data_IF_510377785751
#
_entry.id   IF_510377785751
#
_cell.length_a   1.000
_cell.length_b   1.000
_cell.length_c   1.000
_cell.angle_alpha   90.00
_cell.angle_beta   90.00
_cell.angle_gamma   90.00
#
_symmetry.space_group_name_H-M   'P 1'
#
loop_
_entity.id
_entity.type
_entity.pdbx_description
1 polymer ?
#
# COMPACT_ATOMS: atom_id res chain seq x y z
N UNK A 1 -52.86 8.25 -55.45
CA UNK A 1 -52.20 7.67 -54.77
C UNK A 1 -50.65 7.51 -54.46
N UNK A 2 -50.63 9.22 -53.74
CA UNK A 2 -49.29 9.82 -53.90
C UNK A 2 -49.45 10.02 -52.07
N UNK A 3 -50.52 9.88 -51.24
CA UNK A 3 -51.40 10.22 -49.91
C UNK A 3 -50.38 9.40 -49.13
N UNK A 4 -50.10 7.86 -49.02
CA UNK A 4 -49.51 6.85 -48.45
C UNK A 4 -48.37 6.75 -48.53
N UNK A 5 -47.05 7.12 -49.49
CA UNK A 5 -45.96 7.27 -49.26
C UNK A 5 -45.53 8.36 -48.46
N UNK A 6 -45.91 9.31 -48.14
CA UNK A 6 -45.67 10.41 -47.36
C UNK A 6 -45.99 9.61 -45.47
N UNK A 7 -47.41 9.64 -44.87
CA UNK A 7 -47.39 9.04 -44.08
C UNK A 7 -46.29 7.78 -43.85
N UNK A 8 -46.03 6.60 -44.69
CA UNK A 8 -44.72 5.62 -44.52
C UNK A 8 -43.52 5.82 -43.88
N UNK A 9 -43.32 7.40 -45.22
CA UNK A 9 -41.62 7.89 -44.70
C UNK A 9 -41.49 8.41 -43.56
N UNK A 10 -42.62 9.26 -42.74
CA UNK A 10 -42.94 9.59 -41.16
C UNK A 10 -42.90 9.09 -40.48
N UNK A 11 -43.31 7.55 -40.46
CA UNK A 11 -43.24 6.59 -39.29
C UNK A 11 -42.10 5.57 -39.75
N UNK A 12 -41.39 5.65 -40.67
CA UNK A 12 -40.08 4.89 -40.66
C UNK A 12 -38.67 5.65 -40.08
N UNK A 13 -38.90 6.86 -40.26
CA UNK A 13 -37.98 8.11 -38.68
C UNK A 13 -38.76 8.01 -37.97
N UNK A 14 -40.17 7.71 -37.81
CA UNK A 14 -39.96 8.16 -35.88
C UNK A 14 -39.27 6.62 -35.26
N UNK A 15 -39.48 5.56 -35.95
CA UNK A 15 -38.97 4.52 -35.61
C UNK A 15 -37.84 4.05 -35.47
N UNK A 16 -37.44 4.97 -36.42
CA UNK A 16 -35.38 4.85 -36.01
C UNK A 16 -34.84 5.93 -35.35
N UNK A 17 -35.82 7.08 -34.69
CA UNK A 17 -35.50 7.37 -33.81
C UNK A 17 -35.15 7.24 -32.28
N UNK A 18 -36.29 6.57 -32.25
CA UNK A 18 -37.47 5.62 -31.43
C UNK A 18 -36.20 4.27 -31.09
N UNK A 19 -35.85 3.80 -32.10
CA UNK A 19 -34.82 2.46 -32.28
C UNK A 19 -33.08 2.93 -31.41
N UNK A 20 -33.19 3.99 -31.76
CA UNK A 20 -31.92 4.57 -31.37
C UNK A 20 -31.87 5.51 -29.58
N UNK A 21 -32.79 6.07 -29.42
CA UNK A 21 -32.99 6.50 -28.44
C UNK A 21 -33.09 5.52 -27.24
N UNK A 22 -33.91 4.61 -27.58
CA UNK A 22 -34.10 2.93 -26.15
C UNK A 22 -32.41 2.40 -26.48
N UNK A 23 -31.79 2.53 -27.58
CA UNK A 23 -30.24 1.95 -27.61
C UNK A 23 -29.65 2.92 -26.55
N UNK A 24 -29.59 4.46 -26.59
CA UNK A 24 -28.87 5.32 -25.29
C UNK A 24 -29.40 4.93 -24.73
N UNK A 25 -30.22 4.70 -24.03
CA UNK A 25 -31.04 4.93 -22.90
C UNK A 25 -30.49 3.25 -22.06
N UNK A 26 -30.76 2.28 -22.49
CA UNK A 26 -30.06 0.91 -22.69
C UNK A 26 -28.80 1.49 -22.62
N UNK A 27 -27.61 1.96 -23.17
CA UNK A 27 -26.22 2.07 -22.86
C UNK A 27 -26.07 2.66 -22.14
N UNK A 28 -26.89 4.23 -21.52
CA UNK A 28 -26.98 4.74 -20.32
C UNK A 28 -26.83 3.86 -18.87
N UNK A 29 -27.82 3.11 -18.66
CA UNK A 29 -28.38 2.42 -18.10
C UNK A 29 -26.62 1.11 -17.48
N UNK A 30 -26.45 0.61 -18.78
CA UNK A 30 -25.69 -0.10 -18.94
C UNK A 30 -24.07 0.84 -18.06
N UNK A 31 -23.92 2.13 -18.37
CA UNK A 31 -23.44 2.81 -17.64
C UNK A 31 -23.11 3.22 -16.47
N UNK A 32 -24.13 3.49 -16.09
CA UNK A 32 -24.65 3.50 -14.57
C UNK A 32 -24.48 2.24 -13.90
N UNK A 33 -24.43 0.86 -14.12
CA UNK A 33 -24.60 -0.21 -13.45
C UNK A 33 -22.90 -0.91 -13.60
N UNK A 34 -21.99 -0.89 -14.83
CA UNK A 34 -20.75 -0.54 -14.97
C UNK A 34 -20.10 -0.30 -13.34
N UNK A 35 -20.29 0.89 -13.28
CA UNK A 35 -19.83 1.55 -11.91
C UNK A 35 -20.10 0.68 -10.40
N UNK A 36 -20.44 -0.45 -10.41
CA UNK A 36 -20.57 -1.02 -9.13
C UNK A 36 -20.27 -2.65 -9.21
N UNK A 37 -20.07 -3.35 -10.03
CA UNK A 37 -19.30 -4.18 -10.17
C UNK A 37 -18.30 -4.68 -11.30
N UNK A 38 -18.10 -5.62 -11.08
CA UNK A 38 -16.35 -6.16 -11.19
C UNK A 38 -16.56 -7.87 -12.29
N UNK A 39 -15.63 -7.42 -13.46
CA UNK A 39 -14.95 -8.64 -14.43
C UNK A 39 -15.60 -10.03 -14.98
N UNK A 40 -16.72 -10.37 -14.06
CA UNK A 40 -17.78 -11.26 -14.47
C UNK A 40 -18.74 -10.87 -15.21
N UNK A 41 -19.18 -9.69 -14.91
CA UNK A 41 -19.97 -8.58 -15.68
C UNK A 41 -19.57 -8.51 -16.93
N UNK A 42 -18.71 -8.14 -17.28
CA UNK A 42 -17.76 -7.36 -18.36
C UNK A 42 -17.73 -8.42 -19.66
N UNK A 43 -17.85 -9.69 -19.41
CA UNK A 43 -17.59 -11.51 -20.15
C UNK A 43 -19.27 -11.17 -20.53
N UNK A 44 -20.07 -11.31 -19.84
CA UNK A 44 -21.56 -11.51 -20.17
C UNK A 44 -22.21 -10.50 -20.77
N UNK A 45 -21.62 -8.95 -20.56
CA UNK A 45 -21.58 -8.24 -22.10
C UNK A 45 -21.48 -8.40 -22.99
N UNK A 46 -19.88 -8.35 -23.06
CA UNK A 46 -19.32 -8.68 -24.57
C UNK A 46 -20.24 -9.68 -25.27
N UNK A 47 -20.47 -10.98 -24.61
CA UNK A 47 -21.26 -11.51 -25.19
C UNK A 47 -22.98 -11.40 -25.64
N UNK A 48 -23.38 -10.42 -24.77
CA UNK A 48 -24.42 -9.66 -25.25
C UNK A 48 -24.45 -8.99 -26.31
N UNK A 49 -23.14 -8.18 -26.53
CA UNK A 49 -23.08 -7.18 -27.35
C UNK A 49 -22.56 -7.80 -29.03
N UNK A 50 -21.48 -9.06 -28.75
CA UNK A 50 -21.74 -9.86 -30.59
C UNK A 50 -23.84 -10.50 -30.43
N UNK A 51 -24.12 -10.72 -29.39
CA UNK A 51 -25.28 -11.58 -30.08
C UNK A 51 -26.31 -10.63 -30.19
N UNK A 52 -25.92 -9.00 -30.07
CA UNK A 52 -26.99 -7.55 -30.79
C UNK A 52 -26.38 -7.62 -32.14
N UNK A 53 -25.01 -7.77 -32.65
CA UNK A 53 -24.23 -7.95 -33.64
C UNK A 53 -24.69 -8.61 -34.58
N UNK A 54 -24.83 -9.54 -33.85
CA UNK A 54 -25.50 -10.93 -34.51
C UNK A 54 -26.83 -11.15 -35.17
N UNK A 55 -27.82 -10.46 -34.72
CA UNK A 55 -29.76 -10.08 -34.54
C UNK A 55 -29.44 -9.29 -35.84
N UNK A 56 -28.78 -7.92 -35.29
CA UNK A 56 -28.55 -6.79 -36.46
C UNK A 56 -28.10 -7.29 -38.01
N UNK A 57 -27.46 -8.59 -37.90
CA UNK A 57 -26.74 -9.29 -39.26
C UNK A 57 -28.02 -10.05 -39.57
N UNK A 58 -28.52 -10.35 -38.52
CA UNK A 58 -29.71 -11.69 -39.30
C UNK A 58 -30.72 -10.63 -39.70
N UNK A 59 -30.83 -9.55 -38.93
CA UNK A 59 -32.01 -8.24 -39.67
C UNK A 59 -32.04 -7.86 -41.12
N UNK A 60 -30.23 -7.73 -41.16
CA UNK A 60 -29.96 -6.52 -42.10
C UNK A 60 -30.22 -7.65 -43.49
N UNK A 61 -29.63 -9.25 -43.53
CA UNK A 61 -29.74 -10.10 -44.34
C UNK A 61 -31.36 -10.45 -44.61
N UNK A 62 -32.19 -10.70 -44.07
CA UNK A 62 -33.62 -11.18 -43.70
C UNK A 62 -34.28 -9.79 -44.70
N UNK A 63 -34.05 -8.56 -44.33
CA UNK A 63 -35.03 -7.58 -44.69
C UNK A 63 -34.49 -6.46 -45.81
N UNK A 64 -33.45 -6.92 -46.42
CA UNK A 64 -33.03 -6.33 -47.36
C UNK A 64 -32.97 -4.60 -47.41
N UNK A 65 -32.32 -4.06 -45.98
CA UNK A 65 -32.36 -2.87 -45.28
C UNK A 65 -31.18 -2.32 -45.61
N UNK A 66 -30.12 -2.22 -46.71
CA UNK A 66 -29.16 -1.71 -47.38
C UNK A 66 -28.88 0.13 -47.41
N UNK A 67 -30.20 0.44 -47.22
CA UNK A 67 -30.05 1.74 -47.09
C UNK A 67 -30.27 2.11 -45.87
N UNK A 68 -30.69 1.68 -44.98
CA UNK A 68 -31.00 2.00 -43.45
C UNK A 68 -29.67 1.74 -42.65
N UNK A 69 -28.53 0.89 -43.10
CA UNK A 69 -27.37 0.84 -43.00
C UNK A 69 -26.70 1.33 -42.61
N UNK A 70 -26.88 2.67 -43.83
CA UNK A 70 -25.77 3.38 -44.20
C UNK A 70 -25.74 4.65 -43.45
N UNK A 71 -27.32 4.94 -42.47
CA UNK A 71 -27.21 5.56 -41.70
C UNK A 71 -27.18 4.94 -40.14
N UNK A 72 -27.14 4.05 -39.84
CA UNK A 72 -26.65 3.66 -38.46
C UNK A 72 -25.76 3.34 -38.52
N UNK A 73 -24.68 2.64 -39.03
CA UNK A 73 -23.37 2.70 -39.10
C UNK A 73 -22.35 3.67 -38.09
N UNK A 74 -22.56 4.48 -39.20
CA UNK A 74 -21.77 5.98 -38.39
C UNK A 74 -22.10 6.53 -36.97
N UNK A 75 -23.58 6.30 -36.65
CA UNK A 75 -24.20 6.72 -35.22
C UNK A 75 -23.66 5.22 -34.65
N UNK A 76 -23.62 4.02 -34.44
CA UNK A 76 -23.01 2.67 -33.57
C UNK A 76 -21.64 3.49 -33.62
N UNK A 77 -20.76 3.95 -34.79
CA UNK A 77 -19.61 3.80 -34.91
C UNK A 77 -19.16 4.93 -33.70
N UNK A 78 -19.37 6.33 -33.45
CA UNK A 78 -19.57 7.25 -33.30
C UNK A 78 -20.11 7.02 -31.68
N UNK A 79 -20.78 6.33 -31.19
CA UNK A 79 -21.46 5.47 -30.05
C UNK A 79 -19.91 4.69 -29.61
N UNK A 80 -19.32 3.86 -30.27
CA UNK A 80 -18.18 3.49 -29.84
C UNK A 80 -16.65 4.09 -29.28
N UNK A 81 -17.08 5.06 -30.12
CA UNK A 81 -15.58 5.83 -30.33
C UNK A 81 -16.06 6.66 -29.03
N UNK A 82 -17.04 7.09 -28.55
CA UNK A 82 -17.52 7.58 -27.55
C UNK A 82 -17.52 6.82 -26.36
N UNK A 83 -17.84 5.63 -26.17
CA UNK A 83 -17.40 4.82 -25.00
C UNK A 83 -16.27 4.44 -25.13
N UNK A 84 -14.92 4.70 -26.19
CA UNK A 84 -13.94 4.01 -26.04
C UNK A 84 -13.43 5.20 -25.23
N UNK A 85 -13.92 6.58 -25.19
CA UNK A 85 -13.07 7.09 -25.13
C UNK A 85 -13.35 7.87 -23.62
N UNK A 86 -14.78 7.52 -22.79
CA UNK A 86 -15.25 7.79 -21.95
C UNK A 86 -14.14 6.83 -20.74
N UNK A 87 -14.48 5.63 -21.83
CA UNK A 87 -13.72 4.31 -20.77
C UNK A 87 -12.14 4.86 -20.48
N UNK A 88 -11.62 5.36 -21.38
CA UNK A 88 -9.74 5.56 -21.35
C UNK A 88 -9.88 6.74 -20.43
N UNK A 89 -11.09 7.77 -19.93
CA UNK A 89 -10.82 8.61 -18.89
C UNK A 89 -11.05 7.62 -17.45
N UNK A 90 -11.95 6.96 -17.30
CA UNK A 90 -12.81 6.17 -16.01
C UNK A 90 -11.02 6.17 -15.32
N UNK A 91 -10.29 4.82 -15.44
CA UNK A 91 -9.20 5.10 -14.45
C UNK A 91 -8.23 5.64 -14.27
N UNK A 92 -8.44 7.17 -14.68
CA UNK A 92 -7.31 8.04 -14.23
C UNK A 92 -8.27 9.36 -13.35
N UNK A 93 -9.70 8.47 -12.78
CA UNK A 93 -10.46 9.53 -11.83
C UNK A 93 -10.96 8.34 -10.82
N UNK A 94 -10.68 6.97 -10.57
CA UNK A 94 -10.70 5.97 -9.52
C UNK A 94 -9.91 5.60 -9.04
N UNK A 95 -8.59 5.45 -9.39
CA UNK A 95 -7.44 5.08 -8.67
C UNK A 95 -6.80 5.64 -8.28
N UNK A 96 -7.12 6.32 -7.14
CA UNK A 96 -6.41 6.97 -5.93
C UNK A 96 -6.45 5.93 -4.68
N UNK A 97 -4.63 5.49 -4.78
CA UNK A 97 -5.07 4.72 -3.01
C UNK A 97 -3.92 6.03 -2.92
N UNK A 98 -3.99 6.39 -1.20
CA UNK A 98 -3.51 7.66 -1.12
C UNK A 98 -2.40 7.15 -0.50
N UNK A 99 -1.25 7.95 -0.03
CA UNK A 99 0.29 7.34 0.74
C UNK A 99 0.14 7.20 1.31
N UNK A 100 0.97 6.26 2.00
CA UNK A 100 0.86 5.55 3.53
C UNK A 100 2.18 5.32 4.50
N UNK A 101 1.86 4.92 5.65
CA UNK A 101 3.05 4.40 6.29
C UNK A 101 2.83 3.61 7.10
N UNK A 102 3.61 2.33 7.16
CA UNK A 102 3.61 1.56 8.08
C UNK A 102 4.48 0.97 9.03
N UNK A 103 4.43 1.01 10.17
CA UNK A 103 5.47 0.51 11.13
C UNK A 103 5.63 -0.66 11.78
N UNK A 104 6.08 -2.15 11.35
CA UNK A 104 5.75 -2.85 12.48
C UNK A 104 7.32 -3.46 13.23
N UNK A 105 7.06 -3.65 14.34
CA UNK A 105 7.70 -3.99 15.61
C UNK A 105 7.32 -5.41 15.94
N UNK A 106 9.07 -6.23 15.93
CA UNK A 106 8.13 -7.70 16.49
C UNK A 106 10.07 -7.73 17.38
N UNK A 107 9.73 -8.16 18.28
CA UNK A 107 10.72 -8.46 19.44
C UNK A 107 10.74 -9.69 19.93
N UNK A 108 11.25 -10.56 19.81
CA UNK A 108 10.88 -12.13 20.13
C UNK A 108 11.85 -12.61 20.95
N UNK A 109 11.88 -13.52 21.75
CA UNK A 109 12.27 -14.55 22.77
C UNK A 109 12.28 -13.97 23.63
N UNK A 110 11.68 -12.79 23.97
CA UNK A 110 11.32 -12.23 25.55
C UNK A 110 10.82 -13.00 26.67
N UNK A 111 9.42 -13.85 25.81
CA UNK A 111 8.84 -15.31 26.67
C UNK A 111 10.31 -16.09 27.94
N UNK A 112 11.33 -15.68 27.44
CA UNK A 112 12.43 -16.36 28.31
C UNK A 112 13.14 -15.88 28.71
N UNK A 113 13.16 -14.34 28.95
CA UNK A 113 13.50 -13.73 30.02
C UNK A 113 12.61 -13.15 31.02
N UNK A 114 13.12 -12.95 32.51
CA UNK A 114 12.39 -12.26 33.43
C UNK A 114 12.45 -10.93 33.31
N UNK A 115 11.45 -10.10 33.73
CA UNK A 115 11.56 -8.82 33.85
C UNK A 115 12.03 -8.49 35.61
N UNK A 116 12.51 -7.06 35.57
CA UNK A 116 12.35 -6.24 36.91
C UNK A 116 11.00 -5.86 37.10
N UNK A 117 11.07 -4.87 38.25
CA UNK A 117 9.84 -4.13 38.80
C UNK A 117 8.98 -3.14 37.96
N UNK A 118 10.30 -2.98 36.70
CA UNK A 118 9.42 -2.04 35.43
C UNK A 118 10.58 -2.31 34.23
N UNK A 119 10.13 -2.48 33.43
CA UNK A 119 10.71 -3.07 31.93
C UNK A 119 10.85 -2.00 31.05
N UNK A 120 11.96 -1.71 30.17
CA UNK A 120 12.25 -1.01 28.81
C UNK A 120 12.36 -1.44 28.21
N UNK A 121 12.04 -1.95 26.38
CA UNK A 121 12.96 -2.07 25.27
C UNK A 121 12.36 -1.03 24.48
N UNK A 122 13.31 -0.18 24.06
CA UNK A 122 13.74 0.92 23.45
C UNK A 122 13.70 0.52 22.17
N UNK A 123 12.96 0.75 20.65
CA UNK A 123 13.33 0.92 19.37
C UNK A 123 13.23 1.97 18.92
N UNK A 124 14.27 2.16 17.57
CA UNK A 124 14.49 3.61 16.60
C UNK A 124 12.69 3.83 16.16
N UNK A 125 12.70 5.17 16.08
CA UNK A 125 11.62 5.47 15.66
C UNK A 125 11.52 6.25 14.43
N UNK A 126 10.83 6.12 12.85
CA UNK A 126 10.40 6.60 11.88
C UNK A 126 10.68 8.47 12.02
N UNK A 127 11.25 8.73 11.46
CA UNK A 127 11.29 9.92 11.11
C UNK A 127 11.23 10.33 9.50
N UNK A 128 10.86 11.55 9.53
CA UNK A 128 10.86 12.14 8.12
C UNK A 128 11.25 13.61 7.73
N UNK A 129 12.40 13.80 6.72
CA UNK A 129 13.11 15.17 6.81
C UNK A 129 12.81 15.51 8.39
N UNK A 130 13.53 15.02 8.98
CA UNK A 130 13.77 15.06 10.89
C UNK A 130 12.42 15.60 11.63
N UNK A 131 11.42 14.92 11.08
CA UNK A 131 10.29 15.38 11.70
C UNK A 131 9.72 13.76 12.17
N UNK A 132 8.85 13.44 13.07
CA UNK A 132 8.40 12.55 13.11
C UNK A 132 7.03 11.55 12.16
N UNK A 133 6.99 10.58 12.05
CA UNK A 133 6.16 10.51 11.22
C UNK A 133 4.72 10.32 11.49
N UNK A 134 4.79 9.53 12.52
CA UNK A 134 3.53 9.44 13.82
C UNK A 134 3.58 10.53 15.12
N UNK A 135 1.97 11.19 15.10
CA UNK A 135 1.80 11.37 15.88
C UNK A 135 1.79 10.93 17.35
N UNK A 136 2.26 11.61 18.55
CA UNK A 136 2.21 11.21 19.79
C UNK A 136 1.03 10.61 20.27
N UNK A 137 -0.32 11.06 19.92
CA UNK A 137 -1.55 9.99 20.22
C UNK A 137 -1.53 8.98 19.13
N UNK A 138 -0.84 8.56 18.10
CA UNK A 138 -0.33 7.47 17.26
C UNK A 138 0.43 6.78 18.02
N UNK A 139 1.44 6.96 18.31
CA UNK A 139 2.23 6.06 19.07
C UNK A 139 1.74 5.63 20.61
N UNK A 140 1.33 6.65 21.68
CA UNK A 140 1.69 6.17 22.86
C UNK A 140 0.70 5.93 23.62
N UNK A 141 0.60 5.02 24.61
CA UNK A 141 -0.22 4.39 25.19
C UNK A 141 -0.84 3.44 24.68
N UNK A 142 -0.51 2.90 23.67
CA UNK A 142 -0.59 0.89 22.85
C UNK A 142 -0.37 0.29 23.97
N UNK A 143 -1.37 -0.47 23.69
CA UNK A 143 -1.50 -1.88 24.67
C UNK A 143 -0.85 -3.17 23.50
N UNK A 144 -0.01 -4.14 23.73
CA UNK A 144 0.62 -5.01 23.13
C UNK A 144 1.27 -6.35 24.02
N UNK A 145 0.47 -7.04 24.14
CA UNK A 145 0.62 -8.38 24.70
C UNK A 145 1.21 -8.01 26.15
N UNK A 146 0.99 -7.43 27.13
CA UNK A 146 1.52 -6.81 28.44
C UNK A 146 2.38 -5.79 28.31
N UNK A 147 2.93 -4.88 26.84
CA UNK A 147 3.78 -3.77 26.66
C UNK A 147 2.89 -2.30 27.11
N UNK A 148 3.20 -1.40 27.21
CA UNK A 148 2.59 0.29 26.64
C UNK A 148 3.35 0.72 26.62
N UNK A 149 3.23 1.34 24.58
CA UNK A 149 4.05 1.78 24.26
C UNK A 149 3.85 3.50 24.89
N UNK A 150 5.11 4.02 24.58
CA UNK A 150 5.22 5.33 24.62
C UNK A 150 6.61 6.34 24.16
N UNK A 151 6.51 7.84 24.53
CA UNK A 151 7.70 8.02 23.54
C UNK A 151 8.99 8.34 24.14
N UNK A 152 9.99 7.71 24.36
CA UNK A 152 11.12 8.00 25.43
C UNK A 152 12.16 8.95 25.10
N UNK A 153 12.76 9.84 25.32
CA UNK A 153 13.73 10.93 25.47
C UNK A 153 14.83 10.18 26.03
N UNK A 154 15.86 9.46 25.20
CA UNK A 154 16.93 8.74 25.53
C UNK A 154 18.49 9.50 24.96
N UNK A 155 19.19 10.02 25.64
CA UNK A 155 20.54 10.13 25.51
C UNK A 155 20.95 10.07 24.27
N UNK A 156 20.50 8.94 23.45
CA UNK A 156 20.67 9.18 22.01
C UNK A 156 19.83 9.84 20.97
N UNK A 157 18.53 9.68 21.37
CA UNK A 157 17.76 10.93 20.72
C UNK A 157 16.50 10.14 21.28
N UNK A 158 15.36 10.69 20.74
CA UNK A 158 13.60 10.23 20.69
C UNK A 158 13.59 8.70 20.16
N UNK A 159 13.00 7.78 20.96
CA UNK A 159 12.76 6.46 21.01
C UNK A 159 11.15 6.06 21.06
N UNK A 160 10.84 5.04 20.68
CA UNK A 160 9.48 4.69 20.93
C UNK A 160 9.85 3.15 21.89
N UNK A 161 9.54 3.37 23.10
CA UNK A 161 9.45 2.59 24.30
C UNK A 161 8.44 1.99 24.36
N UNK A 162 8.44 0.66 24.98
CA UNK A 162 7.42 -0.70 25.51
C UNK A 162 7.74 -0.75 27.03
N UNK A 163 7.16 -0.42 27.09
CA UNK A 163 7.28 -0.79 28.93
C UNK A 163 6.25 -1.78 29.70
N UNK A 164 6.59 -2.78 30.46
CA UNK A 164 6.28 -3.72 31.11
C UNK A 164 6.14 -3.59 32.79
N UNK A 165 5.52 -3.80 33.39
CA UNK A 165 5.26 -4.34 35.10
C UNK A 165 5.27 -5.30 35.33
N UNK A 166 5.35 -6.45 34.82
CA UNK A 166 5.43 -7.81 34.19
C UNK A 166 6.68 -8.59 34.74
N UNK A 167 6.67 -9.37 35.38
CA UNK A 167 8.08 -10.11 35.67
C UNK A 167 8.19 -11.21 34.90
N UNK A 168 6.79 -11.62 33.90
CA UNK A 168 6.86 -12.23 32.93
C UNK A 168 6.39 -12.19 31.43
N UNK A 169 7.80 -11.56 31.01
CA UNK A 169 7.81 -10.61 29.95
C UNK A 169 7.44 -11.83 28.33
N UNK A 170 6.52 -10.75 28.01
CA UNK A 170 5.62 -11.39 26.51
C UNK A 170 6.36 -11.11 25.55
N UNK A 171 6.60 -11.83 24.16
CA UNK A 171 6.60 -11.14 22.75
C UNK A 171 6.38 -9.87 22.08
N UNK A 172 6.83 -8.96 21.77
CA UNK A 172 6.36 -8.01 21.35
C UNK A 172 6.07 -7.87 19.71
N UNK A 173 4.25 -7.44 19.70
CA UNK A 173 3.94 -7.38 17.98
C UNK A 173 3.15 -6.35 17.97
N UNK A 174 3.73 -5.28 17.58
CA UNK A 174 3.09 -4.05 17.27
C UNK A 174 3.08 -3.50 15.71
N UNK A 175 2.13 -2.85 15.59
CA UNK A 175 2.16 -2.40 14.06
C UNK A 175 1.11 -1.15 14.08
N UNK A 176 1.91 0.07 13.50
CA UNK A 176 1.37 1.08 13.36
C UNK A 176 1.52 1.79 12.07
N UNK A 177 -0.02 2.14 11.63
CA UNK A 177 0.02 3.13 10.29
C UNK A 177 -0.95 3.94 10.48
N UNK A 178 -0.54 4.53 9.25
CA UNK A 178 -0.96 6.04 8.91
C UNK A 178 -1.29 6.11 7.34
N UNK A 179 -2.55 6.49 7.26
CA UNK A 179 -2.97 6.81 5.97
C UNK A 179 -3.09 8.54 5.71
N UNK A 180 -2.29 8.70 4.22
CA UNK A 180 -1.93 10.25 4.27
C UNK A 180 -3.60 10.50 3.52
N UNK A 181 -3.75 12.06 3.38
CA UNK A 181 -5.35 12.45 2.62
C UNK A 181 -4.93 12.61 1.23
N UNK A 182 -3.50 12.17 0.36
CA UNK A 182 -3.05 12.17 -1.16
C UNK A 182 -1.68 11.68 -1.09
N UNK A 183 -1.27 11.75 -2.27
CA UNK A 183 -0.02 11.29 -3.09
C UNK A 183 1.21 12.42 -2.25
N UNK A 184 1.84 11.55 -1.92
CA UNK A 184 3.33 11.88 -0.87
C UNK A 184 4.57 11.66 -2.27
N UNK A 185 5.17 12.46 -2.16
CA UNK A 185 6.53 12.64 -2.76
C UNK A 185 7.43 12.63 -2.39
N UNK A 186 8.08 11.19 -2.03
CA UNK A 186 9.55 10.78 -1.15
C UNK A 186 10.77 11.14 -1.59
N UNK A 187 11.01 12.17 -1.85
CA UNK A 187 12.12 12.94 -2.54
C UNK A 187 13.76 12.28 -2.38
N UNK A 188 13.82 11.91 -0.97
CA UNK A 188 15.21 11.33 -0.39
C UNK A 188 14.60 10.00 0.51
N UNK A 189 14.39 8.49 0.25
CA UNK A 189 14.18 8.12 0.88
C UNK A 189 15.31 7.48 1.84
N UNK A 190 16.19 8.34 2.15
CA UNK A 190 17.84 8.45 2.63
C UNK A 190 17.22 9.21 3.96
N UNK A 191 16.66 9.85 3.88
CA UNK A 191 15.89 11.05 5.32
C UNK A 191 14.86 10.17 5.68
N UNK A 192 14.05 9.47 5.27
CA UNK A 192 13.32 8.70 5.92
C UNK A 192 14.12 7.34 6.75
N UNK A 193 14.16 7.58 8.07
CA UNK A 193 14.77 6.81 8.89
C UNK A 193 14.10 6.39 9.76
N UNK A 194 15.24 5.15 10.46
CA UNK A 194 14.82 4.87 11.90
C UNK A 194 16.12 5.94 12.79
N UNK A 195 15.21 6.37 13.52
CA UNK A 195 16.36 7.55 15.00
C UNK A 195 16.03 6.83 16.15
N UNK A 196 17.19 6.88 16.51
CA UNK A 196 18.34 7.95 16.72
C UNK A 196 19.70 7.11 15.59
N UNK A 197 20.29 7.67 14.81
CA UNK A 197 21.05 7.41 13.58
C UNK A 197 22.80 7.12 14.47
N UNK A 198 23.09 6.05 15.01
CA UNK A 198 24.56 5.98 15.67
C UNK A 198 25.80 5.89 14.10
N UNK A 199 26.44 6.74 15.08
CA UNK A 199 27.91 6.65 14.36
C UNK A 199 28.92 5.76 15.14
N UNK A 200 28.20 4.93 16.20
CA UNK A 200 29.06 3.93 16.65
C UNK A 200 29.22 2.72 16.07
N UNK A 201 29.92 1.91 15.64
CA UNK A 201 30.48 0.63 14.88
C UNK A 201 29.48 -0.18 15.70
N UNK A 202 28.91 -1.33 14.69
CA UNK A 202 28.51 -2.52 15.03
C UNK A 202 29.01 -3.19 16.05
N UNK A 203 28.17 -3.53 17.02
CA UNK A 203 28.72 -4.62 18.54
C UNK A 203 28.80 -5.66 17.61
N UNK A 204 30.26 -6.21 18.09
CA UNK A 204 30.48 -7.93 17.78
C UNK A 204 29.56 -9.19 17.94
N UNK A 205 28.52 -8.60 18.95
CA UNK A 205 27.83 -9.39 19.59
C UNK A 205 26.29 -9.33 18.62
N UNK A 206 26.27 -8.29 17.57
CA UNK A 206 24.67 -8.64 17.16
C UNK A 206 25.11 -9.68 16.43
N UNK A 207 24.30 -10.05 16.36
CA UNK A 207 24.18 -11.29 14.59
C UNK A 207 22.72 -10.93 14.37
N UNK A 208 23.29 -10.59 13.11
CA UNK A 208 22.34 -10.80 11.54
C UNK A 208 21.94 -11.45 11.19
N UNK A 209 20.23 -11.64 11.41
CA UNK A 209 19.88 -12.85 11.36
C UNK A 209 19.38 -13.28 9.40
N UNK A 210 19.23 -12.84 8.78
CA UNK A 210 18.72 -12.23 7.30
C UNK A 210 18.60 -10.79 6.77
N UNK A 211 18.82 -10.32 6.26
CA UNK A 211 18.56 -9.02 4.82
C UNK A 211 19.48 -9.14 3.94
N UNK A 212 19.36 -7.76 2.91
CA UNK A 212 20.28 -7.85 1.80
C UNK A 212 21.37 -7.89 2.33
N UNK A 213 22.23 -9.14 1.82
CA UNK A 213 23.69 -9.01 1.30
C UNK A 213 24.22 -7.50 0.62
N UNK A 214 25.00 -7.22 1.57
CA UNK A 214 26.04 -5.89 1.10
C UNK A 214 25.34 -4.44 1.17
N UNK A 215 24.25 -3.89 1.48
CA UNK A 215 23.34 -2.20 1.86
C UNK A 215 24.18 -2.49 3.15
N UNK A 216 24.63 -1.87 4.02
CA UNK A 216 24.97 -1.18 5.05
C UNK A 216 24.38 0.32 4.30
N UNK A 217 23.26 0.84 5.23
CA UNK A 217 22.85 2.21 5.22
C UNK A 217 23.25 2.93 5.92
N UNK A 218 22.70 2.54 7.57
CA UNK A 218 23.79 3.18 8.47
C UNK A 218 22.86 2.22 9.57
N UNK A 219 23.75 2.49 10.88
CA UNK A 219 23.51 1.86 12.09
C UNK A 219 22.29 2.94 13.08
N UNK A 220 21.74 2.24 14.20
CA UNK A 220 20.70 3.01 14.56
C UNK A 220 21.15 2.19 16.03
N UNK A 221 19.97 2.41 17.20
CA UNK A 221 19.95 2.00 18.36
C UNK A 221 18.47 1.26 18.80
N UNK A 222 18.85 -0.15 19.60
CA UNK A 222 17.84 -0.46 20.22
C UNK A 222 17.91 -0.29 21.83
N UNK A 223 17.36 -0.58 22.40
CA UNK A 223 17.69 -0.64 24.04
C UNK A 223 16.99 -2.22 24.73
N UNK A 224 17.77 -2.20 25.76
CA UNK A 224 17.23 -3.47 26.18
C UNK A 224 17.35 -3.16 27.92
N UNK A 225 15.98 -3.17 28.96
CA UNK A 225 16.67 -2.61 30.09
C UNK A 225 17.46 -4.03 30.63
N UNK A 226 18.88 -3.72 31.62
CA UNK A 226 19.45 -4.26 32.26
C UNK A 226 18.76 -4.93 33.35
N UNK A 227 17.67 -4.69 33.94
CA UNK A 227 17.00 -5.95 34.58
C UNK A 227 16.49 -7.13 33.99
N UNK A 228 16.09 -6.60 32.90
CA UNK A 228 15.76 -8.41 31.68
C UNK A 228 16.65 -9.41 31.69
N UNK A 229 16.69 -10.34 32.29
CA UNK A 229 17.59 -11.65 32.54
C UNK A 229 17.04 -12.76 31.73
N UNK A 230 17.37 -13.50 31.59
CA UNK A 230 17.41 -14.81 31.17
C UNK A 230 16.68 -15.97 31.98
N UNK A 231 15.45 -16.75 31.75
CA UNK A 231 14.79 -17.49 32.80
C UNK A 231 15.69 -18.91 32.91
N UNK A 232 16.45 -19.49 31.95
CA UNK A 232 17.34 -20.62 31.79
C UNK A 232 18.59 -19.68 31.06
N UNK A 233 19.06 -20.90 30.66
CA UNK A 233 20.88 -20.24 30.00
C UNK A 233 21.35 -19.21 29.22
N UNK A 234 22.14 -18.82 29.65
CA UNK A 234 23.13 -18.13 28.81
C UNK A 234 23.04 -17.95 27.56
N UNK A 235 22.64 -19.02 26.83
CA UNK A 235 22.35 -18.55 25.03
C UNK A 235 21.28 -18.19 24.52
N UNK A 236 20.06 -18.02 25.07
CA UNK A 236 18.90 -17.26 24.48
C UNK A 236 19.33 -16.38 23.92
N UNK A 237 18.11 -15.38 22.86
CA UNK A 237 18.75 -14.10 22.28
C UNK A 237 17.51 -13.35 22.18
N UNK A 238 17.28 -12.25 22.40
CA UNK A 238 16.31 -11.25 21.56
C UNK A 238 16.79 -10.81 20.71
N UNK A 239 15.36 -11.24 19.89
CA UNK A 239 15.51 -10.74 18.23
C UNK A 239 14.73 -9.88 17.84
N UNK A 240 15.09 -8.74 17.32
CA UNK A 240 14.47 -7.44 16.99
C UNK A 240 14.18 -7.57 15.36
N UNK A 241 13.47 -7.54 14.93
CA UNK A 241 12.46 -7.78 13.67
C UNK A 241 12.26 -6.20 13.92
N UNK A 242 12.39 -4.67 12.86
CA UNK A 242 11.70 -3.50 12.51
C UNK A 242 11.47 -3.42 11.04
N UNK A 243 10.47 -3.05 10.75
CA UNK A 243 10.40 -2.61 9.37
C UNK A 243 9.10 -1.38 9.35
N UNK A 244 9.90 -0.34 8.75
CA UNK A 244 9.43 1.02 8.59
C UNK A 244 8.76 0.96 7.17
N UNK A 245 7.78 0.75 6.28
CA UNK A 245 7.50 1.09 4.60
C UNK A 245 6.83 2.79 4.65
N UNK A 246 7.26 2.89 3.74
CA UNK A 246 6.44 4.10 2.92
C UNK A 246 6.32 3.82 1.79
N UNK A 247 5.21 4.32 1.53
CA UNK A 247 4.12 4.26 0.01
C UNK A 247 3.69 5.70 -0.68
N UNK A 248 4.20 5.66 -1.47
CA UNK A 248 4.13 7.40 -2.31
C UNK A 248 2.62 6.84 -2.75
N UNK A 249 1.73 6.01 -2.64
CA UNK A 249 -0.04 5.95 -3.05
C UNK A 249 0.51 5.29 -4.64
N UNK A 250 -0.96 5.63 -5.18
CA UNK A 250 -1.06 5.53 -6.82
C UNK A 250 -1.70 6.81 -7.21
N UNK A 251 -1.73 7.05 -7.82
CA UNK A 251 -1.85 8.88 -8.37
C UNK A 251 -2.02 8.22 -9.90
N UNK A 252 -3.85 9.07 -10.75
CA UNK A 252 -3.96 8.60 -11.83
C UNK A 252 -3.79 7.81 -12.22
N UNK A 253 -3.82 6.63 -11.87
CA UNK A 253 -3.12 5.20 -12.74
C UNK A 253 -1.82 4.70 -12.42
N UNK A 254 -0.78 5.45 -12.36
CA UNK A 254 0.94 5.43 -11.76
C UNK A 254 1.08 5.27 -10.58
N UNK A 255 1.55 4.12 -10.31
CA UNK A 255 2.48 3.83 -8.83
C UNK A 255 3.16 4.50 -8.26
N UNK A 256 3.25 5.68 -7.58
CA UNK A 256 4.62 5.73 -6.93
C UNK A 256 5.10 4.55 -5.94
N UNK A 257 6.19 5.15 -5.72
CA UNK A 257 7.35 4.06 -5.34
C UNK A 257 7.16 4.19 -3.83
N UNK A 258 7.55 2.87 -3.46
CA UNK A 258 7.38 1.52 -2.47
C UNK A 258 9.09 1.69 -1.49
N UNK A 259 9.30 2.09 -0.25
CA UNK A 259 10.41 2.46 0.44
C UNK A 259 10.33 1.51 1.64
N UNK A 260 11.41 0.69 1.72
CA UNK A 260 11.32 -0.26 3.51
C UNK A 260 13.01 0.03 4.02
N UNK A 261 12.69 0.34 5.15
CA UNK A 261 13.48 0.32 6.35
C UNK A 261 13.27 -0.85 7.60
N UNK A 262 14.48 -1.60 7.32
CA UNK A 262 13.81 -3.14 8.28
C UNK A 262 15.54 -3.18 9.06
N UNK A 263 15.37 -3.41 10.13
CA UNK A 263 16.57 -4.00 11.31
C UNK A 263 16.06 -5.44 11.66
N UNK A 264 16.93 -6.20 11.33
CA UNK A 264 16.62 -7.62 12.08
C UNK A 264 17.97 -8.30 12.46
N UNK A 265 18.16 -8.56 13.19
CA UNK A 265 19.40 -8.45 14.28
C UNK A 265 18.84 -9.16 15.42
N UNK A 266 19.68 -10.13 15.85
CA UNK A 266 19.83 -10.69 17.47
C UNK A 266 20.93 -10.73 18.33
N UNK A 267 20.32 -10.39 19.24
CA UNK A 267 21.10 -9.97 20.68
C UNK A 267 21.03 -10.99 21.89
N UNK A 268 22.17 -11.67 22.06
CA UNK A 268 22.81 -12.50 23.03
C UNK A 268 21.96 -12.23 24.56
N UNK A 269 21.95 -12.65 25.33
CA UNK A 269 21.71 -12.70 27.01
C UNK A 269 23.02 -12.26 26.93
N UNK A 270 22.92 -11.32 28.56
CA UNK A 270 23.55 -10.60 29.27
C UNK A 270 24.24 -9.05 28.98
N UNK A 271 23.74 -8.90 27.14
CA UNK A 271 23.41 -7.22 26.98
C UNK A 271 22.40 -7.07 26.85
N UNK A 272 22.57 -5.74 27.22
CA UNK A 272 21.96 -4.34 27.97
C UNK A 272 22.06 -3.04 27.73
N UNK A 273 21.26 -2.11 27.49
CA UNK A 273 21.70 -0.60 27.23
C UNK A 273 21.13 -0.34 26.32
N UNK A 274 21.89 0.88 25.80
CA UNK A 274 21.74 1.15 23.92
C UNK A 274 23.06 0.24 23.54
N UNK A 275 22.01 -0.62 22.50
CA UNK A 275 22.85 -1.62 21.16
C UNK A 275 22.76 -0.78 20.01
N UNK A 276 23.96 -0.76 19.38
CA UNK A 276 23.65 -0.80 18.21
C UNK A 276 23.22 -1.55 17.05
N UNK A 277 21.97 -1.26 16.20
CA UNK A 277 22.04 -2.30 15.36
C UNK A 277 22.07 -1.91 13.82
N UNK A 278 22.07 -2.56 13.14
CA UNK A 278 22.08 -2.52 11.47
C UNK A 278 21.10 -1.83 11.02
N UNK A 279 20.97 -0.89 10.15
CA UNK A 279 19.52 -0.17 9.34
C UNK A 279 19.76 -0.63 7.87
N UNK A 280 18.67 -1.40 7.34
CA UNK A 280 18.99 -1.72 5.84
C UNK A 280 18.03 -1.13 5.48
N UNK A 281 18.18 0.04 4.32
CA UNK A 281 16.96 0.77 3.46
C UNK A 281 17.22 -0.28 2.09
N UNK A 282 15.92 -0.49 1.45
CA UNK A 282 15.48 -0.78 -0.20
C UNK A 282 14.39 -0.28 -0.80
N UNK A 283 14.35 -0.06 -1.91
CA UNK A 283 13.31 0.20 -2.48
C UNK A 283 12.41 -0.76 -3.42
N UNK A 284 11.48 -0.67 -3.26
CA UNK A 284 10.47 -1.93 -4.26
C UNK A 284 10.50 -1.79 -5.63
N UNK A 285 11.12 -2.80 -6.22
CA UNK A 285 11.39 -2.88 -8.16
C UNK A 285 10.72 -4.23 -8.09
N UNK A 286 10.24 -4.43 -9.56
CA UNK A 286 10.18 -5.53 -10.20
C UNK A 286 9.43 -6.64 -9.36
N UNK A 287 8.85 -6.45 -7.99
CA UNK A 287 8.45 -7.38 -7.55
C UNK A 287 9.24 -7.72 -5.98
N UNK A 288 10.57 -6.73 -5.84
CA UNK A 288 10.88 -7.50 -4.55
C UNK A 288 11.95 -6.12 -4.40
N UNK A 289 12.26 -6.09 -3.20
CA UNK A 289 12.93 -4.74 -2.27
C UNK A 289 14.47 -5.02 -2.64
N UNK A 290 14.87 -4.02 -3.31
CA UNK A 290 16.14 -3.75 -4.05
C UNK A 290 17.01 -2.88 -2.83
N UNK A 291 18.00 -2.98 -2.10
CA UNK A 291 18.79 -2.39 -1.73
C UNK A 291 19.39 -0.79 -2.00
N UNK A 292 19.37 0.10 -1.45
CA UNK A 292 19.21 1.69 -1.83
C UNK A 292 21.06 1.56 -0.99
N UNK A 293 22.24 1.40 -1.67
CA UNK A 293 23.09 2.59 -1.34
C UNK A 293 23.64 3.29 -0.69
N UNK A 294 23.28 3.98 0.56
CA UNK A 294 23.77 5.47 0.91
C UNK A 294 24.84 5.56 1.14
N UNK A 295 25.93 5.94 -0.31
CA UNK A 295 27.45 6.56 -0.41
C UNK A 295 27.29 7.72 0.38
N UNK A 296 27.94 7.73 1.49
CA UNK A 296 28.01 8.85 2.49
C UNK A 296 27.53 8.66 3.96
N UNK A 297 28.37 9.72 4.50
CA UNK A 297 27.94 9.62 6.27
C UNK A 297 26.41 10.37 6.19
N UNK A 298 25.48 9.74 6.91
CA UNK A 298 24.29 10.74 7.38
C UNK A 298 25.01 11.37 8.42
N UNK A 299 24.99 12.73 8.49
CA UNK A 299 25.31 14.14 9.41
C UNK A 299 23.92 14.86 9.87
#
# INVERSE_FOLDING_TARGET
>A
MMGNKIKKLNVDLILSSLLVFAVFIVCLSVVWFINYLTSIITLAMMLGLVILILMLFYLIRKYKLRKTIFFILPGVLACAIFFMAFMSIIPWYVENEPASYDYKIMVRGLSNYSGGLANDILVPMPMKDGKRVFTDDELQYREFDGWKSMIIVSKEGYMLGFQSMDRNLTDINARFSKRLNGPENIKNPVNDTLTPISNVPLSNYTIFLDGYNGSNAYTSYVYVDQNIAPKKDKNETIGFSLEFTAFEGRFRGIYGSRYRVSVIEAIPSGVAGPIPVKCQLGVFRDGQYVPINVGGRLT
#
